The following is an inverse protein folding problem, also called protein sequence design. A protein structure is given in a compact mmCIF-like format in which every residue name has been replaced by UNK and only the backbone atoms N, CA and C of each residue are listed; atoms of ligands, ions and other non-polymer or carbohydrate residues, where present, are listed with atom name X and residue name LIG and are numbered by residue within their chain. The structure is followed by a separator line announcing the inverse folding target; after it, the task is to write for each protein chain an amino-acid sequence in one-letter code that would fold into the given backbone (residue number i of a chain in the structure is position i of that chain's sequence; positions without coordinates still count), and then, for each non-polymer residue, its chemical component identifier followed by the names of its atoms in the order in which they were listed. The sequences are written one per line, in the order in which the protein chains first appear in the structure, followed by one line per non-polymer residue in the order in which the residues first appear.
data_IF_242153009085
#
_entry.id   IF_242153009085
#
_cell.length_a   1.000
_cell.length_b   1.000
_cell.length_c   1.000
_cell.angle_alpha   90.00
_cell.angle_beta   90.00
_cell.angle_gamma   90.00
#
_symmetry.space_group_name_H-M   'P 1'
#
loop_
_entity.id
_entity.type
_entity.pdbx_description
1 polymer ?
#
# COMPACT_ATOMS: atom_id res chain seq x y z
N UNK A 1 19.22 42.80 2.86
CA UNK A 1 17.36 42.91 2.23
C UNK A 1 17.09 41.77 1.17
N UNK A 2 16.81 40.55 1.36
CA UNK A 2 16.23 39.37 0.46
C UNK A 2 15.34 40.31 -0.08
N UNK A 3 15.58 39.99 -1.42
CA UNK A 3 14.64 40.44 -2.63
C UNK A 3 13.35 39.77 -2.61
N UNK A 4 12.19 39.87 -2.75
CA UNK A 4 10.84 39.16 -2.66
C UNK A 4 10.93 37.96 -3.29
N UNK A 5 11.46 38.17 -4.57
CA UNK A 5 11.29 36.88 -5.55
C UNK A 5 12.22 36.04 -4.72
N UNK A 6 12.64 35.96 -3.86
CA UNK A 6 14.08 35.30 -3.14
C UNK A 6 13.09 34.12 -2.19
N UNK A 7 12.26 35.57 -1.66
CA UNK A 7 11.46 34.78 -0.42
C UNK A 7 10.14 33.57 -1.28
N UNK A 8 9.88 34.00 -2.43
CA UNK A 8 8.71 33.38 -3.44
C UNK A 8 9.12 32.30 -3.64
N UNK A 9 10.55 32.43 -4.24
CA UNK A 9 10.91 30.97 -4.70
C UNK A 9 11.34 29.79 -3.62
N UNK A 10 11.99 30.01 -2.53
CA UNK A 10 11.77 29.36 -1.19
C UNK A 10 10.97 28.67 -0.84
N UNK A 11 9.55 29.31 -0.95
CA UNK A 11 8.68 28.85 -0.19
C UNK A 11 7.41 27.83 -1.59
N UNK A 12 8.22 27.94 -2.60
CA UNK A 12 7.99 27.45 -3.88
C UNK A 12 8.78 26.10 -3.74
N UNK A 13 10.01 26.27 -3.39
CA UNK A 13 11.20 25.07 -3.25
C UNK A 13 10.70 24.12 -2.15
N UNK A 14 10.05 24.83 -1.08
CA UNK A 14 9.35 24.34 0.11
C UNK A 14 8.71 23.17 0.03
N UNK A 15 7.33 23.83 -0.86
CA UNK A 15 6.06 23.24 -0.97
C UNK A 15 6.30 22.14 -1.93
N UNK A 16 7.35 22.09 -3.06
CA UNK A 16 8.29 20.85 -4.02
C UNK A 16 8.64 19.88 -3.31
N UNK A 17 9.50 20.36 -2.20
CA UNK A 17 10.05 19.14 -1.43
C UNK A 17 9.05 18.74 -0.82
N UNK A 18 7.77 19.22 -0.31
CA UNK A 18 7.18 18.76 0.32
C UNK A 18 5.84 17.31 -0.60
N UNK A 19 5.71 18.00 -1.34
CA UNK A 19 5.12 17.08 -2.72
C UNK A 19 6.13 15.79 -3.21
N UNK A 20 7.07 15.99 -3.13
CA UNK A 20 7.93 14.83 -3.32
C UNK A 20 8.15 13.94 -2.07
N UNK A 21 8.29 14.55 -0.29
CA UNK A 21 8.31 13.82 0.10
C UNK A 21 6.54 13.09 0.64
N UNK A 22 5.90 13.49 0.07
CA UNK A 22 4.60 12.75 0.48
C UNK A 22 4.56 11.90 -0.97
N UNK A 23 4.83 12.21 -2.06
CA UNK A 23 4.71 11.28 -3.17
C UNK A 23 5.81 9.58 -2.77
N UNK A 24 7.05 10.07 -2.51
CA UNK A 24 7.99 9.05 -1.85
C UNK A 24 7.05 8.48 -0.66
N UNK A 25 6.50 9.02 0.48
CA UNK A 25 6.19 8.22 1.56
C UNK A 25 4.33 7.45 1.32
N UNK A 26 4.10 7.87 -0.20
CA UNK A 26 2.64 7.17 -0.74
C UNK A 26 3.27 5.72 -1.54
N UNK A 27 4.29 6.07 -2.43
CA UNK A 27 4.90 4.78 -2.87
C UNK A 27 5.19 4.21 -2.18
N UNK A 28 6.17 4.15 -0.63
CA UNK A 28 6.47 3.35 0.04
C UNK A 28 5.34 2.73 0.83
N UNK A 29 4.57 3.18 1.19
CA UNK A 29 3.01 3.24 1.72
C UNK A 29 2.60 1.89 0.84
N UNK A 30 2.31 1.96 0.09
CA UNK A 30 1.45 1.52 -1.42
C UNK A 30 2.04 0.15 -1.01
N UNK A 31 3.41 0.23 -1.38
CA UNK A 31 4.00 -1.29 -1.27
C UNK A 31 4.20 -1.80 -0.21
N UNK A 32 4.59 -1.21 1.29
CA UNK A 32 4.70 -1.71 2.26
C UNK A 32 2.63 -2.13 2.80
N UNK A 33 2.02 -1.92 2.02
CA UNK A 33 0.35 -1.99 2.79
C UNK A 33 0.32 -2.87 2.12
N UNK A 34 0.61 -3.16 0.26
CA UNK A 34 0.69 -4.03 -0.02
C UNK A 34 1.34 -5.26 0.50
N UNK A 35 2.30 -5.21 0.52
CA UNK A 35 3.31 -6.57 0.87
C UNK A 35 2.64 -7.04 2.28
N UNK A 36 2.28 -6.26 3.19
CA UNK A 36 1.12 -6.29 4.60
C UNK A 36 -0.08 -7.15 4.23
N UNK A 37 -0.97 -6.42 3.18
CA UNK A 37 -1.91 -7.30 3.00
C UNK A 37 -1.97 -8.55 2.53
N UNK A 38 -0.64 -8.99 1.66
CA UNK A 38 -0.14 -10.00 1.30
C UNK A 38 0.23 -10.99 1.85
N UNK A 39 0.83 -10.62 2.63
CA UNK A 39 1.35 -11.08 3.99
C UNK A 39 0.15 -11.75 5.03
N UNK A 40 -1.14 -10.70 5.62
CA UNK A 40 -2.19 -10.97 5.82
C UNK A 40 -3.20 -12.08 5.26
N UNK A 41 -3.11 -12.30 3.65
CA UNK A 41 -3.98 -13.18 3.43
C UNK A 41 -3.01 -13.92 2.90
N UNK A 42 -2.13 -13.89 2.09
CA UNK A 42 -1.54 -15.42 1.58
C UNK A 42 -0.25 -15.98 2.33
N UNK A 43 -0.37 -14.81 3.84
CA UNK A 43 0.81 -15.88 4.51
C UNK A 43 -0.39 -17.25 5.61
N UNK A 44 0.48 -18.23 5.29
CA UNK A 44 -0.12 -19.68 5.50
C UNK A 44 0.43 -19.45 6.82
N UNK A 45 -0.84 -19.38 8.02
CA UNK A 45 -1.12 -19.90 9.05
C UNK A 45 -0.73 -21.36 9.96
N UNK A 46 0.34 -22.17 9.55
CA UNK A 46 0.32 -23.51 9.74
C UNK A 46 1.51 -24.21 9.19
N UNK A 47 2.34 -24.62 10.18
CA UNK A 47 2.92 -25.66 10.11
C UNK A 47 1.90 -27.03 10.14
N UNK A 48 1.93 -27.95 9.12
CA UNK A 48 1.27 -28.64 9.07
C UNK A 48 0.23 -28.66 7.39
N UNK A 49 1.12 -29.61 6.87
CA UNK A 49 0.55 -30.59 5.51
C UNK A 49 -0.79 -30.19 4.55
N UNK A 50 -1.30 -29.20 5.11
CA UNK A 50 -2.34 -28.66 3.98
C UNK A 50 -2.84 -27.10 3.42
N UNK A 51 -2.16 -27.06 2.56
CA UNK A 51 -1.81 -25.83 1.93
C UNK A 51 -3.21 -24.67 1.89
N UNK A 52 -3.68 -25.31 3.28
CA UNK A 52 -5.44 -24.07 2.82
C UNK A 52 -4.77 -22.90 3.67
N UNK A 53 -5.16 -21.63 3.21
CA UNK A 53 -5.32 -20.84 3.13
C UNK A 53 -6.49 -20.12 4.93
N UNK A 54 -5.70 -19.42 5.86
CA UNK A 54 -6.68 -19.53 6.92
C UNK A 54 -8.05 -18.44 6.86
N UNK A 55 -8.30 -17.95 5.80
CA UNK A 55 -9.43 -17.48 4.65
C UNK A 55 -10.07 -18.54 4.19
N UNK A 56 -9.86 -19.41 3.65
CA UNK A 56 -9.94 -20.09 2.91
C UNK A 56 -11.04 -21.60 3.92
N UNK A 57 -10.77 -21.46 5.65
CA UNK A 57 -11.90 -21.91 6.63
C UNK A 57 -13.49 -21.27 6.32
N UNK A 58 -13.17 -20.11 6.42
CA UNK A 58 -14.21 -19.49 6.28
C UNK A 58 -15.18 -19.33 5.42
N UNK A 59 -16.41 -19.82 4.63
CA UNK A 59 -16.86 -19.93 3.21
C UNK A 59 -17.38 -18.15 2.91
N UNK A 60 -17.68 -17.53 3.84
CA UNK A 60 -17.90 -15.91 3.25
C UNK A 60 -16.95 -15.50 2.50
N UNK A 61 -15.54 -14.97 3.49
CA UNK A 61 -14.56 -14.62 3.21
C UNK A 61 -13.95 -15.51 1.77
N UNK A 62 -13.97 -16.56 2.11
CA UNK A 62 -14.04 -17.06 0.33
C UNK A 62 -14.28 -16.32 -0.56
N UNK A 63 -15.79 -16.53 -0.87
CA UNK A 63 -16.46 -15.63 -1.58
C UNK A 63 -16.02 -14.22 -2.02
N UNK A 64 -15.86 -13.85 -1.03
CA UNK A 64 -15.52 -12.22 -1.01
C UNK A 64 -14.15 -12.21 -1.90
N UNK A 65 -12.66 -13.21 -1.35
CA UNK A 65 -11.61 -12.87 -1.90
C UNK A 65 -11.43 -13.08 -3.38
N UNK A 66 -12.19 -14.86 -3.48
CA UNK A 66 -12.42 -14.71 -5.11
C UNK A 66 -12.86 -13.93 -6.16
N UNK A 67 -13.66 -13.09 -5.75
CA UNK A 67 -14.22 -11.93 -6.67
C UNK A 67 -13.52 -11.18 -6.26
N UNK A 68 -12.67 -10.57 -5.14
CA UNK A 68 -11.54 -9.49 -5.66
C UNK A 68 -10.57 -10.27 -6.48
N UNK A 69 -9.76 -11.05 -6.18
CA UNK A 69 -8.99 -11.97 -7.29
C UNK A 69 -9.71 -11.87 -8.99
N UNK A 70 -10.93 -12.37 -9.17
CA UNK A 70 -11.57 -12.11 -10.43
C UNK A 70 -11.31 -10.61 -11.13
N UNK A 71 -11.72 -10.21 -10.03
CA UNK A 71 -11.64 -8.34 -10.53
C UNK A 71 -10.36 -7.86 -10.61
N UNK A 72 -9.36 -8.37 -9.77
CA UNK A 72 -7.97 -8.01 -10.12
C UNK A 72 -7.23 -8.69 -11.65
N UNK A 73 -7.93 -10.18 -12.05
CA UNK A 73 -7.29 -10.63 -13.00
C UNK A 73 -7.97 -10.33 -14.66
N UNK A 74 -8.95 -9.67 -14.67
CA UNK A 74 -9.62 -8.91 -15.48
C UNK A 74 -9.61 -7.66 -15.77
#
# INVERSE_FOLDING_TARGET
MESVSVRKLKRAALLLALALIINIIYKVASRCILKFIYFCFFSSQGKEYNEIFWWQKIPSLERVIWKVVDYLEN
#
